data_IF_384270134123
#
_entry.id   IF_384270134123
#
_cell.length_a   1.000
_cell.length_b   1.000
_cell.length_c   1.000
_cell.angle_alpha   90.00
_cell.angle_beta   90.00
_cell.angle_gamma   90.00
#
_symmetry.space_group_name_H-M   'P 1'
#
loop_
_entity.id
_entity.type
_entity.pdbx_description
1 polymer ?
#
# COMPACT_ATOMS: atom_id res chain seq x y z
N UNK A 1 10.30 -19.93 22.49
CA UNK A 1 10.22 -18.91 21.46
C UNK A 1 8.71 -18.64 21.19
N UNK A 2 8.31 -17.73 21.38
CA UNK A 2 6.53 -17.90 21.56
C UNK A 2 6.16 -17.56 19.88
N UNK A 3 5.70 -18.95 18.81
CA UNK A 3 5.53 -18.90 17.21
C UNK A 3 4.36 -17.82 17.21
N UNK A 4 3.52 -17.48 18.02
CA UNK A 4 2.31 -16.43 18.02
C UNK A 4 2.56 -14.96 17.76
N UNK A 5 3.40 -14.83 18.58
CA UNK A 5 3.99 -13.24 18.69
C UNK A 5 5.21 -13.04 17.45
N UNK A 6 5.66 -14.09 16.85
CA UNK A 6 6.82 -13.64 15.44
C UNK A 6 5.42 -13.88 14.22
N UNK A 7 4.15 -14.45 13.76
CA UNK A 7 3.54 -14.47 13.19
C UNK A 7 3.00 -13.21 12.69
N UNK A 8 2.38 -12.49 14.05
CA UNK A 8 2.02 -11.44 14.27
C UNK A 8 2.86 -9.86 13.74
N UNK A 9 4.31 -10.08 13.83
CA UNK A 9 5.29 -9.04 13.56
C UNK A 9 5.45 -9.36 11.95
N UNK A 10 5.41 -10.30 11.44
CA UNK A 10 5.23 -10.65 9.71
C UNK A 10 3.80 -10.25 8.93
N UNK A 11 2.73 -10.45 9.78
CA UNK A 11 1.95 -9.70 9.22
C UNK A 11 1.40 -8.53 9.17
N UNK A 12 1.96 -7.78 10.42
CA UNK A 12 1.59 -6.03 10.53
C UNK A 12 1.68 -5.51 9.07
N UNK A 13 2.60 -5.64 8.73
CA UNK A 13 3.10 -5.09 7.15
C UNK A 13 1.84 -5.37 5.96
N UNK A 14 1.52 -6.76 6.10
CA UNK A 14 0.80 -6.67 5.12
C UNK A 14 -0.53 -6.43 5.07
N UNK A 15 -0.72 -6.67 6.41
CA UNK A 15 -2.56 -6.05 7.34
C UNK A 15 -2.40 -4.46 6.54
N UNK A 16 -1.06 -3.99 7.44
CA UNK A 16 -1.15 -2.28 7.39
C UNK A 16 -1.68 -2.05 5.53
N UNK A 17 -0.81 -2.61 4.96
CA UNK A 17 -0.86 -2.24 3.58
C UNK A 17 -2.48 -3.08 3.09
N UNK A 18 -2.78 -3.97 3.29
CA UNK A 18 -4.39 -4.29 2.86
C UNK A 18 -5.68 -2.75 3.53
N UNK A 19 -5.15 -2.64 5.06
CA UNK A 19 -5.99 -1.73 4.94
C UNK A 19 -6.10 -0.11 4.49
N UNK A 20 -4.99 0.04 3.77
CA UNK A 20 -4.88 1.31 3.07
C UNK A 20 -5.61 0.97 2.29
N UNK A 21 -5.01 -0.09 1.14
CA UNK A 21 -6.12 -0.51 -0.42
C UNK A 21 -7.06 -0.57 0.41
N UNK A 22 -7.84 -1.26 1.23
CA UNK A 22 -9.46 -0.84 1.70
C UNK A 22 -9.73 -0.05 2.08
N UNK A 23 -9.14 1.15 2.32
CA UNK A 23 -9.78 2.27 2.62
C UNK A 23 -9.90 2.94 1.62
N UNK A 24 -8.68 3.18 0.90
CA UNK A 24 -9.01 3.79 -0.49
C UNK A 24 -10.11 3.29 -1.36
N UNK A 25 -10.31 2.11 -1.53
CA UNK A 25 -11.58 0.88 -1.97
C UNK A 25 -12.61 1.68 -2.28
N UNK A 26 -12.72 1.33 -0.38
CA UNK A 26 -14.33 2.01 -0.03
C UNK A 26 -14.57 3.36 -0.36
N UNK A 27 -13.53 4.23 0.23
CA UNK A 27 -13.85 5.98 -0.89
C UNK A 27 -14.02 5.85 -1.49
N UNK A 28 -13.56 5.30 -2.75
CA UNK A 28 -13.09 5.61 -4.00
C UNK A 28 -14.14 4.47 -5.28
N UNK A 29 -14.64 3.68 -4.90
CA UNK A 29 -15.24 2.53 -5.60
C UNK A 29 -16.49 2.47 -4.85
N UNK A 30 -17.31 2.28 -6.18
CA UNK A 30 -18.61 1.62 -4.90
C UNK A 30 -18.89 -0.02 -4.94
N UNK A 31 -17.92 -0.63 -5.30
CA UNK A 31 -17.82 -2.02 -5.32
C UNK A 31 -16.34 -2.61 -4.48
N UNK A 32 -16.41 -2.65 -3.45
CA UNK A 32 -15.57 -3.00 -2.76
C UNK A 32 -15.44 -4.51 -3.11
N UNK A 33 -16.11 -5.26 -2.63
CA UNK A 33 -15.90 -6.65 -3.11
C UNK A 33 -15.70 -7.34 -4.03
N UNK A 34 -15.13 -6.93 -5.28
CA UNK A 34 -15.07 -7.57 -6.40
C UNK A 34 -13.72 -8.69 -6.94
N UNK A 35 -13.54 -9.40 -7.70
CA UNK A 35 -12.54 -10.07 -7.67
C UNK A 35 -10.96 -9.64 -7.96
N UNK A 36 -11.38 -8.07 -8.13
CA UNK A 36 -10.03 -7.15 -7.99
C UNK A 36 -9.59 -7.25 -6.33
N UNK A 37 -10.59 -7.33 -5.87
CA UNK A 37 -10.04 -7.17 -4.22
C UNK A 37 -9.32 -8.50 -3.37
N UNK A 38 -9.60 -9.32 -4.95
CA UNK A 38 -8.98 -11.03 -4.15
C UNK A 38 -7.50 -10.67 -4.58
N UNK A 39 -7.16 -10.03 -5.82
CA UNK A 39 -5.72 -9.86 -6.53
C UNK A 39 -4.91 -8.59 -5.43
N UNK A 40 -5.54 -7.87 -5.47
CA UNK A 40 -5.13 -6.74 -4.36
C UNK A 40 -4.79 -7.32 -3.29
N UNK A 41 -5.74 -8.07 -2.74
CA UNK A 41 -5.16 -8.75 -1.25
C UNK A 41 -4.00 -9.96 -1.42
N UNK A 42 -4.03 -10.52 -2.51
CA UNK A 42 -2.83 -11.56 -3.02
C UNK A 42 -1.57 -10.50 -3.35
N UNK A 43 -1.37 -9.55 -3.87
CA UNK A 43 -0.66 -8.64 -4.11
C UNK A 43 0.00 -7.60 -2.65
N UNK A 44 -0.89 -7.73 -2.01
CA UNK A 44 -0.73 -7.02 -0.48
C UNK A 44 0.80 -7.85 0.68
N UNK A 45 0.40 -9.15 0.20
CA UNK A 45 0.78 -10.07 0.92
C UNK A 45 2.56 -9.71 0.63
N UNK A 46 3.06 -10.20 -0.52
CA UNK A 46 4.70 -10.23 -0.48
C UNK A 46 5.20 -8.98 -0.41
N UNK A 47 3.93 -7.83 -0.87
CA UNK A 47 5.04 -6.31 -0.73
C UNK A 47 4.70 -6.33 0.73
N UNK A 48 3.99 -6.29 1.94
CA UNK A 48 4.11 -6.34 3.15
C UNK A 48 5.27 -7.14 3.98
N UNK A 49 5.26 -8.12 3.46
CA UNK A 49 6.75 -8.69 3.58
C UNK A 49 7.84 -8.44 3.20
N UNK A 50 8.05 -7.73 2.12
CA UNK A 50 9.32 -6.69 1.61
C UNK A 50 9.05 -5.62 2.79
N UNK A 51 8.35 -5.08 3.27
CA UNK A 51 8.27 -3.57 4.50
C UNK A 51 9.26 -4.71 5.69
N UNK A 52 8.23 -5.39 6.08
CA UNK A 52 8.98 -6.18 7.12
C UNK A 52 10.50 -6.59 7.02
N UNK A 53 10.43 -7.05 5.96
CA UNK A 53 11.99 -7.31 5.95
C UNK A 53 13.31 -6.22 5.79
N UNK A 54 13.04 -5.16 5.27
CA UNK A 54 13.18 -3.97 5.56
C UNK A 54 13.18 -3.60 7.00
N UNK A 55 12.65 -3.51 7.44
CA UNK A 55 12.45 -3.23 9.17
C UNK A 55 12.70 -3.60 9.69
N UNK A 56 13.56 -5.11 9.39
CA UNK A 56 13.65 -6.07 10.69
C UNK A 56 15.17 -6.42 9.92
N UNK A 57 15.99 -6.25 8.75
CA UNK A 57 17.55 -6.59 8.56
C UNK A 57 18.92 -5.61 9.00
N UNK A 58 18.20 -4.32 9.65
CA UNK A 58 19.41 -3.45 9.94
C UNK A 58 19.35 -3.74 11.44
N UNK A 59 20.29 -2.70 11.99
CA UNK A 59 20.75 -2.39 13.23
C UNK A 59 19.50 -1.62 14.18
N UNK A 60 18.89 -2.01 15.19
CA UNK A 60 17.66 -1.76 16.11
C UNK A 60 17.26 0.04 15.47
N UNK A 61 18.28 1.21 16.00
CA UNK A 61 18.16 2.26 15.74
C UNK A 61 17.41 2.51 14.07
N UNK A 62 18.16 2.08 13.34
CA UNK A 62 17.88 2.29 11.36
C UNK A 62 16.44 1.16 10.99
N UNK A 63 16.22 -0.03 11.93
CA UNK A 63 15.11 -0.35 11.81
C UNK A 63 13.85 0.18 12.58
N UNK A 64 14.28 0.90 13.59
CA UNK A 64 12.79 1.85 14.10
C UNK A 64 13.02 2.94 13.34
N UNK A 65 13.85 3.50 12.80
CA UNK A 65 13.60 4.63 11.47
C UNK A 65 12.49 4.63 10.30
N UNK A 66 13.12 3.37 9.93
CA UNK A 66 12.87 2.48 8.82
C UNK A 66 11.12 2.32 9.17
N UNK A 67 10.60 1.87 10.19
CA UNK A 67 9.63 1.33 10.39
C UNK A 67 8.54 2.88 10.47
N UNK A 68 8.77 3.55 11.46
CA UNK A 68 8.12 4.81 11.48
C UNK A 68 8.29 5.88 10.51
N UNK A 69 9.14 5.73 9.29
CA UNK A 69 9.19 6.15 7.77
C UNK A 69 8.23 5.46 6.72
N UNK A 70 8.45 4.35 7.03
CA UNK A 70 7.86 3.55 6.28
C UNK A 70 6.06 3.28 6.59
N UNK A 71 5.76 3.76 7.49
CA UNK A 71 4.28 4.00 8.02
C UNK A 71 3.81 5.18 7.47
N UNK A 72 4.42 6.57 8.12
CA UNK A 72 4.27 7.52 8.00
C UNK A 72 4.19 7.67 6.21
N UNK A 73 5.31 7.63 5.25
CA UNK A 73 5.33 7.71 4.17
C UNK A 73 3.69 6.76 3.02
N UNK A 74 3.37 5.46 3.80
CA UNK A 74 2.29 4.91 2.88
C UNK A 74 0.94 5.95 3.45
N UNK A 75 0.96 6.23 4.77
CA UNK A 75 -0.31 7.15 5.53
C UNK A 75 -0.29 8.02 4.26
N UNK A 76 0.88 9.40 4.38
CA UNK A 76 0.86 9.94 3.63
C UNK A 76 0.87 10.26 1.54
N UNK A 77 1.07 9.05 1.19
CA UNK A 77 0.75 8.64 0.25
C UNK A 77 -0.39 7.97 -0.28
N UNK A 78 -1.46 7.11 0.65
CA UNK A 78 -2.80 6.99 0.21
C UNK A 78 -3.60 8.54 0.57
N UNK A 79 -3.43 9.08 1.43
CA UNK A 79 -3.70 10.05 1.71
C UNK A 79 -4.04 11.04 0.45
N UNK A 80 -2.58 11.48 -0.09
CA UNK A 80 -2.45 12.09 -1.39
C UNK A 80 -3.44 11.67 -2.40
N UNK A 81 -3.30 10.71 -2.38
CA UNK A 81 -4.11 10.01 -3.23
C UNK A 81 -5.88 10.01 -3.80
N UNK A 82 -5.80 9.39 -2.33
CA UNK A 82 -7.27 9.85 -2.19
C UNK A 82 -7.69 11.56 -2.75
N UNK A 83 -6.95 12.37 -2.09
CA UNK A 83 -7.21 13.68 -2.34
C UNK A 83 -7.32 14.07 -4.08
N UNK A 84 -6.16 13.66 -4.17
CA UNK A 84 -6.18 13.80 -5.64
C UNK A 84 -6.89 13.11 -6.15
N UNK A 85 -7.14 12.29 -6.33
CA UNK A 85 -8.46 11.38 -6.77
C UNK A 85 -10.06 12.19 -6.97
N UNK A 86 -9.98 12.91 -5.63
CA UNK A 86 -10.78 13.64 -5.44
C UNK A 86 -10.96 15.44 -6.07
N UNK A 87 -10.24 15.49 -6.11
CA UNK A 87 -10.09 16.55 -7.38
C UNK A 87 -9.78 16.19 -9.11
N UNK A 88 -8.69 15.45 -9.38
CA UNK A 88 -8.62 15.07 -10.66
C UNK A 88 -9.72 13.52 -11.34
N UNK A 89 -10.09 12.92 -10.38
CA UNK A 89 -10.92 11.29 -10.56
C UNK A 89 -9.96 10.78 -11.50
N UNK A 90 -8.53 10.73 -10.78
CA UNK A 90 -7.55 9.69 -11.41
C UNK A 90 -6.17 9.29 -10.53
N UNK A 91 -5.85 8.52 -10.12
CA UNK A 91 -4.45 8.44 -9.77
C UNK A 91 -3.39 8.71 -10.49
N UNK A 92 -2.38 9.72 -9.17
CA UNK A 92 -1.15 10.11 -9.80
C UNK A 92 -0.26 8.95 -10.32
N UNK A 93 0.37 9.32 -11.22
CA UNK A 93 1.76 8.45 -11.78
C UNK A 93 2.53 9.13 -11.32
N UNK A 94 4.31 8.80 -11.07
CA UNK A 94 5.27 9.43 -10.84
C UNK A 94 5.24 10.67 -12.14
N UNK A 95 5.14 10.18 -13.33
CA UNK A 95 5.45 11.61 -13.92
C UNK A 95 4.46 12.32 -13.68
N UNK A 96 3.27 12.56 -13.19
CA UNK A 96 2.29 13.39 -13.60
C UNK A 96 2.35 14.05 -12.22
N UNK A 97 3.44 13.69 -10.83
CA UNK A 97 3.85 14.11 -10.07
C UNK A 97 5.13 15.36 -10.64
N UNK A 98 5.91 14.91 -11.43
CA UNK A 98 7.33 15.70 -12.13
C UNK A 98 6.79 16.74 -12.33
N UNK A 99 5.48 16.37 -13.08
CA UNK A 99 5.07 17.95 -14.36
C UNK A 99 3.90 18.71 -13.77
N UNK A 100 3.51 18.14 -12.84
CA UNK A 100 2.02 18.36 -12.32
C UNK A 100 2.15 19.36 -11.51
N UNK A 101 3.20 19.18 -10.54
CA UNK A 101 3.39 20.27 -9.34
C UNK A 101 3.89 21.91 -9.60
N UNK A 102 4.04 22.01 -10.65
CA UNK A 102 4.12 23.54 -11.45
C UNK A 102 2.89 24.03 -11.35
N UNK A 103 1.85 22.71 -11.84
CA UNK A 103 0.30 24.13 -11.68
C UNK A 103 -0.58 23.96 -10.21
N UNK A 104 -0.09 23.07 -9.44
CA UNK A 104 -0.57 22.39 -7.63
C UNK A 104 -1.30 23.84 -7.42
N UNK A 105 0.34 25.08 -7.58
CA UNK A 105 0.16 26.30 -6.53
C UNK A 105 -0.71 27.01 -6.79
N UNK A 106 -1.50 26.85 -7.97
CA UNK A 106 -2.61 27.53 -8.61
C UNK A 106 -3.96 26.95 -8.06
N UNK A 107 -3.87 25.75 -7.45
CA UNK A 107 -5.34 25.70 -6.72
C UNK A 107 -5.36 25.05 -5.39
N UNK A 108 -4.01 25.93 -4.71
CA UNK A 108 -4.35 25.78 -3.33
C UNK A 108 -5.65 25.69 -2.45
N UNK A 109 -6.39 27.09 -3.20
CA UNK A 109 -8.01 26.72 -2.48
C UNK A 109 -8.66 25.76 -2.42
N UNK A 110 -8.84 24.96 -3.87
CA UNK A 110 -8.98 24.02 -4.23
C UNK A 110 -8.79 22.77 -3.14
N UNK A 111 -7.73 22.33 -2.86
CA UNK A 111 -6.92 21.35 -2.28
C UNK A 111 -7.44 22.06 -0.71
N UNK A 112 -7.45 22.82 -0.01
CA UNK A 112 -7.85 23.20 1.22
C UNK A 112 -9.08 22.76 1.22
N UNK A 113 -10.42 23.40 0.32
CA UNK A 113 -11.68 23.03 0.42
C UNK A 113 -11.62 21.59 0.06
N UNK A 114 -11.56 20.51 -0.88
CA UNK A 114 -11.46 19.46 -0.96
C UNK A 114 -10.83 18.50 0.40
N UNK A 115 -9.54 18.87 1.08
CA UNK A 115 -9.30 18.88 2.45
C UNK A 115 -10.35 18.29 3.13
N UNK A 116 -11.19 19.91 3.74
CA UNK A 116 -12.34 19.94 4.57
C UNK A 116 -13.38 19.22 4.04
N UNK A 117 -14.14 19.16 2.77
CA UNK A 117 -15.01 17.95 2.84
C UNK A 117 -14.38 16.43 3.01
N UNK A 118 -13.46 16.23 2.84
CA UNK A 118 -13.26 14.80 3.00
C UNK A 118 -12.23 14.69 4.36
N UNK A 119 -12.45 15.23 5.28
CA UNK A 119 -11.66 15.27 6.61
C UNK A 119 -12.32 13.56 6.83
N UNK A 120 -13.53 12.54 7.04
CA UNK A 120 -13.90 11.55 7.31
C UNK A 120 -12.64 10.46 6.78
N UNK A 121 -12.50 10.41 5.23
CA UNK A 121 -11.90 10.20 4.56
C UNK A 121 -10.01 10.05 4.90
N UNK A 122 -9.81 11.10 5.01
CA UNK A 122 -8.37 11.22 6.10
C UNK A 122 -8.09 11.21 7.18
N UNK A 123 -9.21 11.55 8.56
CA UNK A 123 -9.23 10.54 9.69
C UNK A 123 -8.92 9.03 9.70
N UNK A 124 -9.80 8.47 8.62
CA UNK A 124 -9.53 6.89 8.49
C UNK A 124 -8.16 6.35 7.75
N UNK A 125 -7.79 7.12 7.04
CA UNK A 125 -6.83 6.97 6.53
C UNK A 125 -4.86 7.19 7.65
N UNK A 126 -5.39 8.10 8.64
CA UNK A 126 -4.45 8.69 9.30
C UNK A 126 -4.52 7.60 10.57
N UNK A 127 -5.17 6.39 10.96
CA UNK A 127 -6.01 6.06 11.72
C UNK A 127 -4.33 4.92 12.11
N UNK A 128 -3.95 4.43 11.48
CA UNK A 128 -2.94 3.92 12.04
C UNK A 128 -1.58 4.66 12.30
N UNK A 129 -1.24 5.90 11.94
CA UNK A 129 -0.28 6.62 13.24
C UNK A 129 -1.03 7.12 14.27
N UNK A 130 -2.31 7.22 14.15
CA UNK A 130 -2.38 7.68 15.74
C UNK A 130 -2.26 6.35 16.54
N UNK A 131 -3.34 4.97 15.99
CA UNK A 131 -2.63 3.80 16.67
C UNK A 131 -1.15 3.54 16.91
N UNK A 132 0.07 4.25 16.14
CA UNK A 132 1.36 3.92 16.78
C UNK A 132 2.22 4.58 17.39
N UNK A 133 1.16 6.29 17.42
CA UNK A 133 1.44 6.84 18.61
C UNK A 133 0.83 6.58 19.93
N UNK A 134 -0.18 6.40 20.23
CA UNK A 134 -0.69 5.20 21.28
C UNK A 134 0.68 4.35 21.60
N UNK A 135 0.70 2.94 20.60
CA UNK A 135 1.25 1.82 21.39
C UNK A 135 2.98 1.80 20.97
N UNK A 136 3.67 2.73 20.84
CA UNK A 136 4.64 3.46 20.81
C UNK A 136 5.87 2.99 21.70
N UNK A 137 5.51 2.77 22.70
CA UNK A 137 6.22 2.07 23.66
C UNK A 137 6.22 0.64 24.45
N UNK A 138 5.29 -0.04 23.42
CA UNK A 138 5.42 -1.46 23.01
C UNK A 138 6.05 -2.05 21.83
N UNK A 139 6.53 -1.44 21.43
CA UNK A 139 6.80 -1.64 19.96
C UNK A 139 8.43 -2.13 20.74
N UNK A 140 8.71 -3.25 19.75
CA UNK A 140 10.26 -3.90 20.66
C UNK A 140 10.98 -4.68 18.88
N UNK A 141 12.10 -3.68 18.84
CA UNK A 141 12.88 -4.39 17.43
C UNK A 141 13.99 -5.02 17.71
N UNK A 142 13.31 -5.95 18.64
CA UNK A 142 14.79 -6.90 18.53
C UNK A 142 15.44 -8.48 16.85
N UNK A 143 16.16 -8.20 17.37
CA UNK A 143 17.27 -8.51 16.50
C UNK A 143 16.85 -10.08 16.18
N UNK A 144 17.03 -10.10 14.86
CA UNK A 144 15.94 -11.48 14.21
C UNK A 144 17.12 -12.72 13.34
N UNK A 145 16.73 -13.86 13.55
CA UNK A 145 18.50 -14.49 13.44
C UNK A 145 18.31 -14.26 11.27
N UNK A 146 19.06 -14.25 11.31
CA UNK A 146 19.50 -14.24 9.44
C UNK A 146 18.86 -15.38 8.90
N UNK A 147 18.71 -16.73 9.56
CA UNK A 147 17.81 -18.06 8.66
C UNK A 147 16.57 -17.67 8.87
N UNK A 148 15.70 -17.20 9.76
CA UNK A 148 14.18 -16.84 9.57
C UNK A 148 14.36 -15.36 8.51
N UNK A 149 15.37 -14.54 8.50
CA UNK A 149 15.10 -13.17 7.60
C UNK A 149 15.21 -14.00 6.01
N UNK A 150 16.11 -14.82 5.71
CA UNK A 150 16.26 -15.77 4.78
C UNK A 150 15.07 -16.10 4.13
N UNK A 151 14.15 -16.91 5.19
CA UNK A 151 13.04 -17.61 5.09
C UNK A 151 12.03 -16.75 4.59
N UNK A 152 11.35 -15.73 5.19
CA UNK A 152 10.90 -15.06 4.74
C UNK A 152 11.04 -14.36 3.41
N UNK A 153 12.39 -13.48 3.08
CA UNK A 153 12.44 -13.43 1.63
C UNK A 153 12.36 -14.52 0.63
N UNK A 154 12.80 -15.39 0.79
CA UNK A 154 12.35 -16.40 -0.17
C UNK A 154 10.86 -16.81 -0.65
N UNK A 155 10.17 -16.39 0.87
CA UNK A 155 8.60 -16.71 0.52
C UNK A 155 8.17 -15.87 0.08
N UNK A 156 8.09 -14.44 -0.22
CA UNK A 156 7.71 -12.98 -0.81
C UNK A 156 8.59 -13.19 -1.87
N UNK A 157 9.53 -13.67 -2.03
CA UNK A 157 9.56 -13.95 -3.60
C UNK A 157 8.71 -14.98 -4.46
N UNK A 158 8.68 -16.21 -4.09
CA UNK A 158 7.63 -17.66 -4.27
C UNK A 158 6.19 -16.79 -4.51
N UNK A 159 5.80 -16.31 -3.47
CA UNK A 159 4.57 -15.57 -3.71
C UNK A 159 4.09 -14.52 -4.77
N UNK A 160 4.73 -13.44 -4.69
CA UNK A 160 5.46 -12.49 -6.06
C UNK A 160 5.10 -13.13 -7.33
N UNK A 161 6.27 -14.18 -7.54
CA UNK A 161 6.16 -14.81 -8.65
C UNK A 161 4.71 -15.39 -9.18
N UNK A 162 4.23 -16.14 -7.63
CA UNK A 162 3.23 -17.26 -8.11
C UNK A 162 1.98 -16.08 -8.70
N UNK A 163 1.92 -15.01 -7.88
CA UNK A 163 0.60 -14.20 -8.06
C UNK A 163 1.10 -13.78 -9.75
N UNK A 164 2.09 -13.11 -9.93
CA UNK A 164 2.11 -12.47 -11.30
C UNK A 164 1.84 -13.60 -12.05
N UNK A 165 2.15 -14.76 -12.18
CA UNK A 165 2.16 -16.08 -13.09
C UNK A 165 1.07 -16.07 -13.18
N UNK A 166 -0.01 -16.29 -12.07
CA UNK A 166 -1.78 -16.42 -12.36
C UNK A 166 -2.28 -15.06 -13.04
N UNK A 167 -1.96 -14.13 -12.64
CA UNK A 167 -2.28 -12.74 -13.55
C UNK A 167 -2.25 -12.77 -14.97
N UNK A 168 -0.43 -13.05 -15.14
CA UNK A 168 -0.49 -13.00 -16.32
C UNK A 168 -0.78 -14.39 -17.37
N UNK A 169 -1.22 -15.23 -17.07
CA UNK A 169 -2.28 -16.86 -17.37
C UNK A 169 -3.78 -15.82 -17.60
N UNK A 170 -4.36 -15.13 -16.87
CA UNK A 170 -5.58 -14.94 -16.84
C UNK A 170 -5.85 -13.72 -18.34
N UNK A 171 -6.51 -14.62 -19.72
CA UNK A 171 -6.97 -13.62 -20.32
C UNK A 171 -8.37 -13.25 -20.77
N UNK A 172 -9.11 -13.67 -19.81
CA UNK A 172 -10.70 -13.69 -19.86
C UNK A 172 -10.49 -11.96 -19.87
N UNK A 173 -11.74 -11.87 -20.68
CA UNK A 173 -12.16 -10.86 -21.23
C UNK A 173 -11.64 -9.76 -21.29
N UNK A 174 -12.22 -8.56 -22.43
CA UNK A 174 -11.64 -6.94 -22.46
C UNK A 174 -10.71 -6.06 -21.64
N UNK A 175 -10.95 -6.71 -20.20
CA UNK A 175 -9.95 -5.54 -19.51
C UNK A 175 -9.67 -6.80 -18.48
N UNK A 176 -8.69 -8.20 -19.30
CA UNK A 176 -8.10 -9.23 -18.46
C UNK A 176 -7.15 -8.54 -17.58
N UNK A 177 -6.92 -9.32 -16.32
CA UNK A 177 -6.14 -8.64 -15.50
C UNK A 177 -4.59 -8.57 -15.83
N UNK A 178 -4.15 -9.96 -17.15
CA UNK A 178 -3.12 -9.72 -18.13
C UNK A 178 -2.75 -8.44 -18.58
N UNK A 179 -4.12 -7.85 -19.17
CA UNK A 179 -3.72 -6.74 -20.11
C UNK A 179 -3.82 -5.53 -18.85
N UNK A 180 -4.14 -5.60 -17.87
CA UNK A 180 -4.28 -4.04 -16.86
C UNK A 180 -3.09 -4.15 -16.03
N UNK A 181 -1.85 -5.33 -16.44
CA UNK A 181 -1.13 -5.77 -15.47
C UNK A 181 0.08 -5.61 -16.76
N UNK A 182 -0.12 -5.22 -18.22
CA UNK A 182 0.33 -5.06 -19.11
C UNK A 182 0.77 -3.42 -19.43
N UNK A 183 -0.45 -3.38 -19.60
CA UNK A 183 -0.54 -1.77 -20.28
C UNK A 183 -0.91 -0.81 -18.71
N UNK A 184 0.00 -0.09 -19.11
CA UNK A 184 -0.59 1.31 -17.82
C UNK A 184 -1.29 2.42 -17.86
N UNK A 185 -2.29 2.47 -19.07
CA UNK A 185 -3.00 3.47 -19.45
C UNK A 185 -4.11 3.75 -18.65
N UNK A 186 -4.61 2.68 -18.04
CA UNK A 186 -6.49 2.46 -17.39
C UNK A 186 -5.60 2.40 -15.85
N UNK A 187 -5.20 3.57 -15.54
CA UNK A 187 -4.71 3.94 -14.45
C UNK A 187 -5.66 3.20 -13.07
N UNK A 188 -6.99 4.01 -13.28
CA UNK A 188 -8.10 3.70 -12.03
C UNK A 188 -8.59 2.07 -12.06
N UNK A 189 -8.40 1.65 -13.15
CA UNK A 189 -8.73 0.17 -13.44
C UNK A 189 -8.03 -0.90 -12.78
N UNK A 190 -6.59 -0.76 -13.05
CA UNK A 190 -5.73 -1.24 -12.38
C UNK A 190 -5.59 -1.39 -10.96
N UNK A 191 -5.95 0.25 -10.45
CA UNK A 191 -5.84 0.45 -8.92
C UNK A 191 -6.98 -0.21 -8.38
N UNK A 192 -7.87 -0.90 -9.05
CA UNK A 192 -9.51 -1.44 -8.66
C UNK A 192 -9.18 -2.96 -8.59
N UNK A 193 -8.49 -2.94 -9.98
CA UNK A 193 -7.85 -4.81 -10.35
C UNK A 193 -6.61 -5.03 -8.89
N UNK A 194 -5.87 -3.99 -8.61
CA UNK A 194 -4.01 -5.24 -7.95
C UNK A 194 -3.97 -3.95 -7.00
N UNK A 195 -4.47 -3.08 -6.50
CA UNK A 195 -4.24 -2.10 -5.25
C UNK A 195 -3.53 -0.90 -6.05
N UNK A 196 -3.21 -0.02 -5.24
CA UNK A 196 -2.69 1.53 -5.73
C UNK A 196 -1.33 1.14 -5.95
N UNK A 197 -0.69 0.45 -4.63
CA UNK A 197 0.97 -0.25 -4.66
C UNK A 197 1.40 -0.70 -5.90
N UNK A 198 0.22 -1.90 -6.29
CA UNK A 198 0.90 -2.23 -7.22
C UNK A 198 0.90 -1.89 -8.80
N UNK A 199 -0.29 -0.91 -8.80
CA UNK A 199 -0.22 0.05 -10.17
C UNK A 199 0.58 1.21 -9.90
N UNK A 200 1.41 1.84 -9.37
CA UNK A 200 2.16 2.19 -9.49
C UNK A 200 3.67 2.36 -9.78
N UNK A 201 4.02 1.33 -10.85
CA UNK A 201 5.04 0.69 -11.55
C UNK A 201 5.89 1.40 -12.50
#
# INVERSE_FOLDING_TARGET
MNTKKNILKVLFFPLLILYYETILKVFIYDTVFNIGYVYMCLFSLPLGLLFYLLTTGFNEKTNKILFYSIISFLTLYYGAQIIYYRIFYTFTSFYSILVGTAKALGFIDVLINTLLDNIAELIAVFLPIGLLVYFHRKIQFNKIPKNYIIKVAVSAVIMQSAIVLTVLSSDIGILSPSYLYSETFLVVESVDKFGLLTTGR
#
